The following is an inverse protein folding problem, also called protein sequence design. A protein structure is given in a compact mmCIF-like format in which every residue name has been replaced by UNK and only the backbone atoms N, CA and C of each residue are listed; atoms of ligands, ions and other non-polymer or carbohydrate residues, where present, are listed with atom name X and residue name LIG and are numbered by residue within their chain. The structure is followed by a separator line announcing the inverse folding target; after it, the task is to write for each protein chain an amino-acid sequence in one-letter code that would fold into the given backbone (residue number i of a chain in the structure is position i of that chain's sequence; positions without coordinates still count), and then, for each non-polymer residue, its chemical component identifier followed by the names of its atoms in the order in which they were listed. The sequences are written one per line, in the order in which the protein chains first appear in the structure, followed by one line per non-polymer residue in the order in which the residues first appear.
data_IF_564554253476
#
_entry.id   IF_564554253476
#
_cell.length_a   1.000
_cell.length_b   1.000
_cell.length_c   1.000
_cell.angle_alpha   90.00
_cell.angle_beta   90.00
_cell.angle_gamma   90.00
#
_symmetry.space_group_name_H-M   'P 1'
#
loop_
_entity.id
_entity.type
_entity.pdbx_description
1 polymer ?
#
# COMPACT_ATOMS: atom_id res chain seq x y z
N UNK A 1 4.24 18.09 -10.36
CA UNK A 1 2.88 16.71 -10.83
C UNK A 1 4.16 15.58 -9.82
N UNK A 2 3.63 14.88 -9.00
CA UNK A 2 4.70 14.03 -8.17
C UNK A 2 4.91 13.19 -8.95
N UNK A 3 6.60 12.65 -8.95
CA UNK A 3 6.80 11.55 -9.64
C UNK A 3 7.04 10.40 -8.84
N UNK A 4 7.20 9.02 -9.06
CA UNK A 4 6.53 7.87 -8.70
C UNK A 4 8.08 7.03 -8.89
N UNK A 5 8.77 6.31 -8.07
CA UNK A 5 10.16 6.03 -8.06
C UNK A 5 10.17 4.63 -6.97
N UNK A 6 11.16 3.76 -7.71
CA UNK A 6 10.96 2.30 -6.54
C UNK A 6 12.26 2.49 -5.43
N UNK A 7 11.68 1.87 -4.29
CA UNK A 7 12.76 2.00 -2.95
C UNK A 7 13.45 1.15 -3.03
N UNK A 8 14.32 1.36 -2.62
CA UNK A 8 15.47 -0.17 -2.09
C UNK A 8 15.60 -0.35 -0.59
N UNK A 9 16.38 -1.38 -0.15
CA UNK A 9 16.84 -1.45 1.25
C UNK A 9 17.78 -0.26 2.10
N UNK A 10 18.25 0.63 1.12
CA UNK A 10 19.11 1.65 1.54
C UNK A 10 18.52 3.08 1.45
N UNK A 11 17.03 2.84 0.94
CA UNK A 11 15.98 3.90 1.37
C UNK A 11 15.13 3.37 2.39
N UNK A 12 15.63 2.74 3.88
CA UNK A 12 14.98 2.87 4.56
C UNK A 12 14.61 3.25 5.17
N UNK A 13 14.79 4.62 5.34
CA UNK A 13 14.62 5.96 6.00
C UNK A 13 13.38 6.57 6.03
N UNK A 14 13.49 6.55 4.09
CA UNK A 14 12.36 6.83 3.55
C UNK A 14 11.32 6.48 3.47
N UNK A 15 11.37 5.24 3.49
CA UNK A 15 10.30 3.99 3.94
C UNK A 15 9.27 4.27 5.10
N UNK A 16 10.28 4.98 6.20
CA UNK A 16 9.90 4.77 7.89
C UNK A 16 9.56 6.07 7.82
N UNK A 17 9.81 7.11 7.07
CA UNK A 17 9.38 8.23 7.53
C UNK A 17 7.80 8.46 6.80
N UNK A 18 7.72 7.59 5.97
CA UNK A 18 6.82 8.30 4.62
C UNK A 18 5.63 6.92 5.47
N UNK A 19 6.12 5.91 6.06
CA UNK A 19 4.73 5.01 6.73
C UNK A 19 4.79 5.37 8.12
N UNK A 20 5.33 6.36 8.79
CA UNK A 20 4.84 6.90 10.20
C UNK A 20 4.06 7.86 9.86
N UNK A 21 4.34 9.22 8.99
CA UNK A 21 3.56 10.06 8.67
C UNK A 21 1.71 9.58 8.33
N UNK A 22 1.91 8.24 7.41
CA UNK A 22 0.69 7.76 6.95
C UNK A 22 0.04 7.25 8.60
N UNK A 23 0.68 6.44 9.32
CA UNK A 23 -0.05 5.87 10.52
C UNK A 23 -0.83 7.14 11.18
N UNK A 24 0.27 8.04 11.57
CA UNK A 24 -0.32 9.40 12.17
C UNK A 24 -1.54 10.11 11.67
N UNK A 25 -1.25 10.33 10.11
CA UNK A 25 -2.06 11.05 9.43
C UNK A 25 -3.96 10.36 9.04
N UNK A 26 -3.80 8.96 9.18
CA UNK A 26 -5.25 7.85 8.99
C UNK A 26 -4.81 6.93 9.83
N UNK A 27 -5.25 7.36 11.25
CA UNK A 27 -4.67 5.96 12.08
C UNK A 27 -6.03 4.69 11.91
N UNK A 28 -7.03 5.27 11.10
CA UNK A 28 -7.91 4.22 11.47
C UNK A 28 -8.27 3.12 9.72
N UNK A 29 -7.42 3.76 9.08
CA UNK A 29 -6.88 2.95 7.23
C UNK A 29 -6.22 1.86 7.42
N UNK A 30 -4.97 1.94 8.74
CA UNK A 30 -4.04 0.91 8.99
C UNK A 30 -4.94 -0.25 9.58
N UNK A 31 -4.04 -1.08 9.75
CA UNK A 31 -4.27 -2.56 10.91
C UNK A 31 -3.16 -2.46 11.69
N UNK A 32 -2.18 -1.64 11.52
CA UNK A 32 -0.95 -1.19 12.03
C UNK A 32 -1.13 -0.06 12.74
N UNK A 33 -0.28 0.46 14.08
CA UNK A 33 -0.18 1.59 14.38
C UNK A 33 1.12 2.05 14.53
N UNK A 34 1.30 3.86 14.79
CA UNK A 34 2.09 4.47 14.94
C UNK A 34 3.34 3.90 16.15
N UNK A 35 2.50 3.74 17.17
CA UNK A 35 3.09 3.33 18.44
C UNK A 35 3.97 2.01 18.00
N UNK A 36 3.49 1.19 17.51
CA UNK A 36 3.93 -0.12 17.14
C UNK A 36 5.36 -0.12 15.78
N UNK A 37 4.49 0.75 15.12
CA UNK A 37 5.88 0.76 14.18
C UNK A 37 6.82 1.55 14.23
N UNK A 38 6.70 2.86 15.02
CA UNK A 38 7.76 3.84 15.67
C UNK A 38 8.98 3.42 16.62
N UNK A 39 8.65 2.12 17.08
CA UNK A 39 9.33 1.35 17.99
C UNK A 39 10.30 0.29 16.72
N UNK A 40 10.43 0.26 15.26
CA UNK A 40 10.66 -0.80 14.98
C UNK A 40 12.49 0.16 15.09
N UNK A 41 13.70 -1.16 15.01
CA UNK A 41 14.70 -0.62 14.87
C UNK A 41 15.35 -0.96 13.00
N UNK A 42 16.37 -0.18 12.99
CA UNK A 42 16.68 0.01 11.43
C UNK A 42 16.58 -1.33 10.80
N UNK A 43 16.93 -2.51 11.37
CA UNK A 43 16.73 -3.93 10.71
C UNK A 43 15.96 -4.05 10.35
N UNK A 44 14.69 -4.20 11.30
CA UNK A 44 13.70 -4.12 10.92
C UNK A 44 12.90 -3.13 9.61
N UNK A 45 13.13 -2.24 9.40
CA UNK A 45 13.06 -1.49 8.28
C UNK A 45 13.65 -1.78 7.23
N UNK A 46 15.02 -2.44 7.27
CA UNK A 46 15.59 -2.89 5.96
C UNK A 46 15.04 -3.89 5.38
N UNK A 47 14.53 -4.64 6.45
CA UNK A 47 14.09 -6.41 6.20
C UNK A 47 12.68 -5.99 5.19
N UNK A 48 11.69 -5.07 6.22
CA UNK A 48 10.62 -4.49 4.84
C UNK A 48 10.74 -4.12 4.12
N UNK A 49 11.97 -3.65 3.54
CA UNK A 49 12.07 -3.04 2.12
C UNK A 49 12.71 -3.82 1.34
N UNK A 50 12.94 -5.45 1.95
CA UNK A 50 13.67 -6.44 0.84
C UNK A 50 12.55 -7.13 0.59
N UNK A 51 11.86 -7.50 1.74
CA UNK A 51 10.55 -8.27 1.69
C UNK A 51 8.93 -7.60 0.84
N UNK A 52 8.82 -6.17 0.54
CA UNK A 52 8.39 -5.63 0.13
C UNK A 52 8.64 -4.67 -1.15
N UNK A 53 8.57 -4.77 -2.42
CA UNK A 53 8.52 -3.54 -3.10
C UNK A 53 7.69 -2.61 -3.08
N UNK A 54 8.80 -1.53 -2.81
CA UNK A 54 8.15 -0.14 -2.06
C UNK A 54 8.17 1.00 -2.98
N UNK A 55 7.32 1.83 -3.31
CA UNK A 55 7.42 2.84 -4.31
C UNK A 55 6.88 4.03 -3.54
N UNK A 56 7.40 4.95 -3.87
CA UNK A 56 7.23 6.44 -3.00
C UNK A 56 7.14 7.36 -4.24
N UNK A 57 5.64 8.34 -3.86
CA UNK A 57 5.54 9.64 -4.62
C UNK A 57 6.07 10.82 -4.15
N UNK A 58 7.02 11.35 -5.30
CA UNK A 58 7.47 13.11 -4.94
C UNK A 58 7.09 14.11 -4.98
N UNK A 59 7.25 15.09 -4.51
CA UNK A 59 6.61 16.36 -5.19
C UNK A 59 8.02 17.07 -4.42
N UNK A 60 8.30 17.91 -4.75
CA UNK A 60 9.32 19.08 -4.23
C UNK A 60 10.40 18.85 -3.19
N UNK A 61 10.74 17.29 -3.52
CA UNK A 61 11.95 16.41 -2.29
C UNK A 61 11.38 15.94 -1.44
N UNK A 62 9.78 16.18 -1.31
CA UNK A 62 8.90 15.45 -0.33
C UNK A 62 8.48 14.06 -0.57
N UNK A 63 7.79 13.27 0.03
CA UNK A 63 7.45 12.34 -0.01
C UNK A 63 5.99 12.44 0.45
N UNK A 64 5.14 12.11 -0.50
CA UNK A 64 3.85 12.38 -0.88
C UNK A 64 2.53 11.53 -0.88
N UNK A 65 3.25 10.24 -1.04
CA UNK A 65 2.51 8.75 -0.98
C UNK A 65 3.51 7.62 -1.28
N UNK A 66 2.70 6.71 -0.77
CA UNK A 66 3.61 5.71 -0.44
C UNK A 66 2.74 4.51 -1.36
N UNK A 67 2.70 2.95 -1.86
CA UNK A 67 2.84 2.29 -1.69
C UNK A 67 3.74 0.93 -1.74
N UNK A 68 3.50 -0.23 -1.37
CA UNK A 68 3.97 -1.11 -1.48
C UNK A 68 3.53 -2.39 -2.34
N UNK A 69 3.83 -3.95 -2.63
CA UNK A 69 4.15 -4.72 -3.22
C UNK A 69 4.71 -5.83 -2.68
N UNK A 70 3.84 -6.55 -2.26
CA UNK A 70 4.20 -8.23 -1.39
C UNK A 70 3.71 -9.26 -2.66
N UNK A 71 4.26 -10.88 -1.80
CA UNK A 71 3.84 -11.98 -2.63
C UNK A 71 2.08 -11.95 -1.83
N UNK A 72 1.20 -12.79 -2.86
CA UNK A 72 -0.33 -12.73 -2.01
C UNK A 72 -0.07 -13.52 -1.03
N UNK A 73 -1.55 -13.03 -0.15
CA UNK A 73 -1.73 -14.15 0.74
C UNK A 73 -2.10 -15.43 0.65
N UNK A 74 -2.11 -15.91 -0.88
CA UNK A 74 -2.79 -16.78 -1.04
C UNK A 74 -2.18 -17.94 -0.98
N UNK A 75 -0.55 -17.40 -1.41
CA UNK A 75 0.73 -18.43 -1.84
C UNK A 75 0.43 -18.30 -3.83
N UNK A 76 -0.24 -18.31 -4.26
CA UNK A 76 -1.07 -18.15 -5.75
C UNK A 76 0.59 -17.69 -6.28
N UNK A 77 1.42 -17.96 -6.94
CA UNK A 77 2.59 -17.29 -7.68
C UNK A 77 1.89 -16.36 -8.56
N UNK A 78 0.90 -16.16 -9.26
CA UNK A 78 0.09 -15.50 -10.21
C UNK A 78 -0.35 -13.88 -9.86
N UNK A 79 -0.26 -13.97 -7.97
CA UNK A 79 -0.91 -12.85 -7.42
C UNK A 79 0.13 -12.27 -7.26
N UNK A 80 -0.15 -11.06 -6.62
CA UNK A 80 0.72 -9.67 -5.82
C UNK A 80 -0.29 -9.49 -5.00
N UNK A 81 0.04 -8.53 -3.96
CA UNK A 81 -0.80 -7.81 -2.71
C UNK A 81 -0.46 -6.66 -2.90
N UNK A 82 -0.65 -5.45 -3.32
CA UNK A 82 -0.95 -3.62 -2.53
C UNK A 82 -0.77 -3.72 -1.43
N UNK A 83 -0.28 -3.32 -0.73
CA UNK A 83 0.00 -2.98 0.85
C UNK A 83 0.15 -0.94 1.27
N UNK A 84 -0.13 -0.77 1.99
CA UNK A 84 0.05 0.43 2.66
C UNK A 84 -0.13 1.91 1.72
N UNK A 85 -0.78 1.24 0.80
CA UNK A 85 -1.22 2.87 -0.20
C UNK A 85 -1.52 3.81 1.13
N UNK A 86 -1.15 4.77 0.50
CA UNK A 86 -1.29 6.34 1.22
C UNK A 86 -0.84 7.38 0.59
N UNK A 87 -1.72 8.32 0.30
CA UNK A 87 -1.52 10.04 -0.07
C UNK A 87 -1.53 10.85 0.96
N UNK A 88 -1.24 12.06 0.93
CA UNK A 88 -0.61 12.70 2.12
C UNK A 88 -1.90 13.77 1.95
N UNK A 89 -2.60 14.39 2.58
CA UNK A 89 -4.15 15.35 2.45
C UNK A 89 -4.09 16.31 1.06
N UNK A 90 -2.98 16.96 1.34
CA UNK A 90 -2.72 18.12 0.12
C UNK A 90 -2.68 17.45 -1.13
N UNK A 91 -2.39 16.28 -1.18
CA UNK A 91 -2.46 15.41 -2.75
C UNK A 91 -3.32 14.49 -2.82
N UNK A 92 -4.39 14.38 -2.22
CA UNK A 92 -5.24 13.58 -2.81
C UNK A 92 -6.04 14.29 -3.95
N UNK A 93 -6.60 13.19 -4.85
CA UNK A 93 -7.31 13.41 -5.66
C UNK A 93 -6.67 14.13 -7.35
N UNK A 94 -5.70 13.98 -7.16
CA UNK A 94 -4.55 14.45 -8.16
C UNK A 94 -4.03 13.23 -8.80
N UNK A 95 -4.59 12.20 -8.46
CA UNK A 95 -3.80 11.24 -9.12
C UNK A 95 -2.98 10.10 -8.86
N UNK A 96 -2.65 10.68 -7.45
CA UNK A 96 -1.35 10.61 -7.02
C UNK A 96 -1.77 8.76 -6.93
N UNK A 97 -2.47 8.26 -6.32
CA UNK A 97 -2.70 6.87 -5.74
C UNK A 97 -2.58 6.28 -7.30
N UNK A 98 -3.70 6.40 -8.20
CA UNK A 98 -3.60 5.95 -9.38
C UNK A 98 -1.73 6.11 -10.14
N UNK A 99 -1.64 6.98 -9.86
CA UNK A 99 0.22 6.28 -10.34
C UNK A 99 0.69 5.42 -9.55
N UNK A 100 0.82 5.69 -8.41
CA UNK A 100 1.82 4.37 -7.59
C UNK A 100 1.07 2.94 -7.96
N UNK A 101 -0.13 3.01 -8.50
CA UNK A 101 -0.94 1.84 -8.75
C UNK A 101 -0.43 1.37 -9.91
N UNK A 102 -0.15 2.02 -10.96
CA UNK A 102 0.79 1.67 -11.92
C UNK A 102 1.40 0.87 -12.07
N UNK A 103 2.80 1.82 -10.91
CA UNK A 103 4.10 1.66 -11.09
C UNK A 103 4.15 0.26 -10.07
N UNK A 104 2.81 -0.26 -8.93
CA UNK A 104 2.59 -1.76 -8.80
C UNK A 104 2.00 -2.93 -9.75
N UNK A 105 1.57 -2.41 -10.85
CA UNK A 105 1.22 -3.23 -11.51
C UNK A 105 2.15 -3.63 -12.35
N UNK A 106 2.77 -2.61 -12.99
CA UNK A 106 4.14 -2.99 -13.55
C UNK A 106 4.71 -3.52 -13.13
N UNK A 107 5.38 -4.11 -11.73
CA UNK A 107 6.20 -4.55 -11.28
C UNK A 107 5.72 -6.13 -11.29
N UNK A 108 4.42 -5.81 -10.74
CA UNK A 108 3.87 -7.35 -10.48
C UNK A 108 3.84 -8.14 -11.68
N UNK A 109 3.61 -7.09 -13.02
CA UNK A 109 3.81 -7.87 -14.12
C UNK A 109 5.23 -8.49 -14.16
N UNK A 110 5.90 -7.68 -14.17
CA UNK A 110 7.33 -8.38 -14.33
C UNK A 110 8.26 -9.56 -13.32
N UNK A 111 7.28 -9.18 -12.26
CA UNK A 111 7.27 -10.91 -11.74
C UNK A 111 6.30 -12.18 -12.33
N UNK A 112 5.62 -11.47 -13.29
CA UNK A 112 4.88 -13.08 -13.89
C UNK A 112 3.66 -12.63 -13.22
N UNK A 113 3.72 -11.82 -12.76
CA UNK A 113 1.76 -11.74 -11.74
C UNK A 113 1.00 -11.76 -12.84
N UNK A 114 -0.45 -11.89 -12.80
CA UNK A 114 -1.48 -12.12 -13.93
C UNK A 114 -3.11 -11.08 -13.04
N UNK A 115 -2.49 -10.92 -11.67
CA UNK A 115 -3.48 -10.06 -11.03
C UNK A 115 -2.81 -9.54 -10.24
N UNK A 116 -3.50 -8.54 -9.46
CA UNK A 116 -3.29 -7.40 -8.43
C UNK A 116 -4.09 -7.24 -7.53
N UNK A 117 -3.92 -7.49 -6.04
CA UNK A 117 -4.80 -7.53 -5.16
C UNK A 117 -4.82 -7.01 -4.05
N UNK A 118 -5.57 -6.31 -3.56
CA UNK A 118 -5.57 -5.31 -1.82
C UNK A 118 -6.21 -5.88 -1.16
N UNK A 119 -6.61 -5.76 -0.02
CA UNK A 119 -7.41 -5.32 1.48
C UNK A 119 -7.68 -4.01 2.15
N UNK A 120 -9.07 -3.68 1.75
CA UNK A 120 -9.35 -2.10 1.85
C UNK A 120 -10.47 -2.37 3.47
N UNK A 121 -10.23 -1.83 4.48
CA UNK A 121 -11.13 -1.60 5.57
C UNK A 121 -12.08 -1.47 5.07
N UNK A 122 -13.78 -2.47 5.40
CA UNK A 122 -14.89 -1.56 5.08
C UNK A 122 -15.51 -1.05 5.17
N UNK A 123 -15.11 0.13 6.60
CA UNK A 123 -15.36 1.67 6.79
C UNK A 123 -14.57 2.47 6.43
N UNK A 124 -13.75 2.02 5.13
CA UNK A 124 -13.16 2.79 4.23
C UNK A 124 -13.81 3.23 3.63
N UNK A 125 -15.08 4.10 3.05
CA UNK A 125 -15.32 4.24 1.97
C UNK A 125 -14.95 4.98 1.09
N UNK A 126 -13.61 6.08 1.28
CA UNK A 126 -13.16 6.86 0.57
C UNK A 126 -12.42 5.64 -0.40
N UNK A 127 -11.42 5.17 0.46
CA UNK A 127 -10.54 4.24 -0.27
C UNK A 127 -11.21 3.58 -1.26
N UNK A 128 -12.22 2.73 -0.82
CA UNK A 128 -13.35 1.84 -1.59
C UNK A 128 -13.74 2.41 -3.06
N UNK A 129 -13.54 3.89 -2.68
CA UNK A 129 -14.37 4.30 -4.05
C UNK A 129 -13.28 4.75 -5.08
N UNK A 130 -12.25 5.39 -4.41
CA UNK A 130 -11.24 5.51 -4.64
C UNK A 130 -10.59 3.69 -6.21
N UNK A 131 -10.91 3.14 -4.99
CA UNK A 131 -10.40 1.55 -5.89
C UNK A 131 -11.02 1.32 -7.19
N UNK A 132 -12.63 1.18 -6.76
CA UNK A 132 -13.30 1.21 -7.79
C UNK A 132 -13.22 1.89 -9.16
N UNK A 133 -12.85 3.32 -8.55
CA UNK A 133 -12.79 4.27 -10.00
C UNK A 133 -11.34 3.74 -10.50
N UNK A 134 -10.34 3.12 -10.14
CA UNK A 134 -9.15 2.84 -10.71
C UNK A 134 -9.44 0.81 -11.82
N UNK A 135 -10.19 0.69 -11.51
CA UNK A 135 -11.05 -0.45 -12.18
C UNK A 135 -10.47 -1.91 -11.16
N UNK A 136 -10.54 -1.28 -9.89
CA UNK A 136 -10.59 -2.83 -9.00
C UNK A 136 -11.77 -3.09 -8.74
N UNK A 137 -12.25 -4.31 -8.56
CA UNK A 137 -13.71 -5.09 -8.26
C UNK A 137 -13.84 -6.05 -7.02
N UNK A 138 -14.15 -5.65 -6.30
CA UNK A 138 -14.85 -6.73 -5.26
C UNK A 138 -14.75 -8.30 -4.91
N UNK A 139 -13.55 -8.83 -4.65
CA UNK A 139 -13.80 -10.88 -4.94
C UNK A 139 -14.85 -11.46 -4.04
N UNK A 140 -15.39 -10.66 -3.22
CA UNK A 140 -16.47 -11.37 -2.52
C UNK A 140 -16.27 -12.04 -1.10
N UNK A 141 -14.79 -11.91 -1.24
CA UNK A 141 -13.85 -12.54 0.05
C UNK A 141 -13.76 -11.64 0.96
N UNK A 142 -13.81 -11.88 2.58
CA UNK A 142 -13.63 -10.97 3.41
C UNK A 142 -12.63 -11.52 4.51
N UNK A 143 -12.10 -10.94 5.49
CA UNK A 143 -11.49 -11.36 6.59
C UNK A 143 -11.40 -10.32 7.71
N UNK A 144 -11.84 -10.58 8.87
CA UNK A 144 -11.36 -10.01 9.70
C UNK A 144 -9.76 -9.75 10.30
N UNK A 145 -10.25 -8.13 10.72
CA UNK A 145 -9.14 -7.45 11.63
C UNK A 145 -8.53 -8.37 12.21
N UNK A 146 -6.66 -8.67 12.86
CA UNK A 146 -6.29 -10.25 13.08
C UNK A 146 -6.34 -9.65 15.30
N UNK A 147 -6.13 -8.16 14.86
CA UNK A 147 -6.30 -7.49 16.47
C UNK A 147 -7.77 -6.84 16.69
N UNK A 148 -8.45 -6.56 15.66
CA UNK A 148 -10.14 -6.13 16.27
C UNK A 148 -10.98 -7.18 15.30
N UNK A 149 -11.39 -8.50 15.50
CA UNK A 149 -12.13 -8.93 15.22
C UNK A 149 -13.86 -8.41 14.80
N UNK A 150 -14.07 -7.23 14.82
CA UNK A 150 -15.00 -6.13 14.89
C UNK A 150 -14.83 -5.40 13.70
N UNK A 151 -13.39 -5.51 13.01
CA UNK A 151 -13.54 -4.71 11.52
C UNK A 151 -13.45 -5.95 10.83
N UNK A 152 -13.77 -5.26 9.53
CA UNK A 152 -13.74 -6.78 8.26
C UNK A 152 -12.74 -5.68 7.17
N UNK A 153 -11.95 -6.79 6.42
CA UNK A 153 -11.46 -6.76 5.29
C UNK A 153 -11.69 -6.69 4.49
N UNK A 154 -12.43 -5.69 3.07
CA UNK A 154 -12.49 -6.62 1.92
C UNK A 154 -11.34 -7.21 0.80
N UNK A 155 -11.60 -7.73 -0.16
CA UNK A 155 -10.58 -8.18 -1.08
C UNK A 155 -10.58 -7.70 -2.14
N UNK A 156 -10.03 -7.16 -2.42
CA UNK A 156 -10.53 -6.08 -4.24
C UNK A 156 -9.24 -7.10 -4.94
N UNK A 157 -9.68 -7.00 -5.90
CA UNK A 157 -8.73 -7.50 -7.43
C UNK A 157 -9.04 -6.26 -8.83
N UNK A 158 -7.56 -6.55 -9.18
CA UNK A 158 -7.76 -5.93 -11.14
C UNK A 158 -7.40 -7.30 -11.81
N UNK A 159 -7.21 -7.53 -12.77
CA UNK A 159 -6.63 -8.23 -13.79
C UNK A 159 -5.01 -7.49 -14.45
N UNK A 160 -4.10 -7.97 -14.99
CA UNK A 160 -2.67 -7.01 -15.64
C UNK A 160 -2.80 -7.32 -16.86
#
# INVERSE_FOLDING_TARGET
MAEVRPLSADDWQIIRAARLRALRDAPHNFTSSFERESSFDERTWRDRATTCQWFVATEGGEAVGIAGGVNGWSGDPSERELVGMWVAPSHRRQGVALALLHRLAGWAKSEGASTLRLGVLEDNDGARAAYLGMGLRSTGETMAVHDDPTRTIEVMRVDL
#
